data_IF_832357596551
#
_entry.id   IF_832357596551
#
_cell.length_a   1.000
_cell.length_b   1.000
_cell.length_c   1.000
_cell.angle_alpha   90.00
_cell.angle_beta   90.00
_cell.angle_gamma   90.00
#
_symmetry.space_group_name_H-M   'P 1'
#
loop_
_entity.id
_entity.type
_entity.pdbx_description
1 polymer ?
#
# COMPACT_ATOMS: atom_id res chain seq x y z
N UNK A 1 -1.86 -4.67 31.24
CA UNK A 1 -0.72 -2.94 30.98
C UNK A 1 0.09 -4.07 30.15
N UNK A 2 0.58 -3.38 28.67
CA UNK A 2 1.55 -3.49 27.91
C UNK A 2 2.11 -2.34 27.57
N UNK A 3 3.42 -1.62 27.75
CA UNK A 3 3.87 -0.81 27.15
C UNK A 3 5.19 -1.29 26.32
N UNK A 4 5.22 -0.23 25.09
CA UNK A 4 6.33 -1.24 24.51
C UNK A 4 6.65 0.00 23.31
N UNK A 5 7.88 -0.01 23.16
CA UNK A 5 8.87 1.06 22.21
C UNK A 5 8.29 0.48 20.08
N UNK A 6 7.88 1.75 19.99
CA UNK A 6 7.67 1.22 18.37
C UNK A 6 7.49 2.53 17.97
N UNK A 7 7.31 2.51 16.37
CA UNK A 7 7.61 3.84 15.07
C UNK A 7 6.00 3.95 15.02
N UNK A 8 5.15 5.45 14.54
CA UNK A 8 4.25 5.66 14.48
C UNK A 8 4.59 5.53 12.68
N UNK A 9 4.10 5.10 11.90
CA UNK A 9 4.40 5.24 10.07
C UNK A 9 3.35 5.88 9.98
N UNK A 10 3.41 6.67 9.22
CA UNK A 10 2.66 7.29 8.34
C UNK A 10 3.08 7.87 7.58
N UNK A 11 1.83 8.26 6.05
CA UNK A 11 2.19 9.01 4.80
C UNK A 11 3.70 10.19 4.67
N UNK A 12 3.57 10.85 5.77
CA UNK A 12 4.45 11.68 5.58
C UNK A 12 5.76 11.94 6.21
N UNK A 13 5.77 10.74 7.56
CA UNK A 13 6.78 11.06 8.78
C UNK A 13 6.51 9.63 9.16
N UNK A 14 7.63 9.15 10.06
CA UNK A 14 7.76 8.32 11.10
C UNK A 14 8.49 8.94 12.34
N UNK A 15 7.36 8.73 13.13
CA UNK A 15 7.73 9.59 14.95
C UNK A 15 7.95 8.02 15.74
N UNK A 16 8.65 7.79 15.98
CA UNK A 16 9.34 7.25 17.08
C UNK A 16 8.67 7.38 18.50
N UNK A 17 7.82 6.58 19.03
CA UNK A 17 7.46 6.99 20.31
C UNK A 17 7.24 5.32 21.27
N UNK A 18 6.15 5.52 21.83
CA UNK A 18 5.77 3.90 23.23
C UNK A 18 4.76 4.07 22.95
N UNK A 19 4.56 3.33 22.90
CA UNK A 19 2.72 2.46 22.85
C UNK A 19 1.93 1.61 23.86
N UNK A 20 1.34 2.15 24.07
CA UNK A 20 0.29 1.53 26.07
C UNK A 20 -0.81 0.83 25.36
N UNK A 21 -1.38 -0.11 25.56
CA UNK A 21 -2.56 -0.70 26.09
C UNK A 21 -3.01 -0.97 27.42
N UNK A 22 -3.98 -0.22 27.70
CA UNK A 22 -4.88 -0.69 28.98
C UNK A 22 -6.42 -1.58 28.61
N UNK A 23 -7.22 -1.88 29.44
CA UNK A 23 -8.06 -2.06 29.57
C UNK A 23 -9.60 -1.58 28.83
N UNK A 24 -8.79 -0.02 28.74
CA UNK A 24 -10.02 0.97 28.46
C UNK A 24 -9.47 1.93 26.79
N UNK A 25 -8.05 2.06 26.65
CA UNK A 25 -7.58 3.23 26.02
C UNK A 25 -6.40 2.38 25.36
N UNK A 26 -6.21 3.09 24.14
CA UNK A 26 -4.79 2.79 23.40
C UNK A 26 -4.26 4.07 23.56
N UNK A 27 -3.08 4.23 23.54
CA UNK A 27 -2.31 5.03 23.59
C UNK A 27 -0.96 5.26 22.85
N UNK A 28 -0.33 6.20 22.03
CA UNK A 28 0.65 6.79 21.26
C UNK A 28 1.24 7.97 22.17
N UNK A 29 2.35 7.57 22.43
CA UNK A 29 3.35 8.99 22.87
C UNK A 29 4.51 8.75 22.04
N UNK A 30 4.40 9.93 21.56
CA UNK A 30 5.70 10.48 20.64
C UNK A 30 6.83 11.34 21.40
N UNK A 31 8.24 10.51 20.73
CA UNK A 31 9.05 10.72 21.96
C UNK A 31 10.33 11.23 21.29
N UNK A 32 10.13 11.79 19.73
CA UNK A 32 10.64 12.39 18.59
C UNK A 32 11.26 13.62 19.69
N UNK A 33 12.69 14.48 19.59
CA UNK A 33 12.62 15.51 20.40
C UNK A 33 12.68 16.86 20.01
N UNK A 34 11.77 16.73 18.36
CA UNK A 34 12.23 17.59 17.21
C UNK A 34 10.25 18.20 16.96
N UNK A 35 9.89 17.73 17.73
CA UNK A 35 7.76 18.55 16.99
C UNK A 35 7.41 18.16 18.49
N UNK A 36 6.66 18.86 19.10
CA UNK A 36 6.02 18.90 20.34
C UNK A 36 5.00 18.13 20.33
N UNK A 37 4.95 16.95 20.97
CA UNK A 37 3.14 16.28 20.79
C UNK A 37 2.76 15.87 20.01
N UNK A 38 3.35 16.35 18.54
CA UNK A 38 2.02 16.56 17.46
C UNK A 38 1.03 15.01 16.62
N UNK A 39 1.60 13.59 17.49
CA UNK A 39 1.14 12.66 17.19
C UNK A 39 1.17 12.05 18.10
N UNK A 40 1.23 12.61 19.21
CA UNK A 40 0.54 11.70 20.16
C UNK A 40 -0.97 11.39 20.35
N UNK A 41 -1.66 10.35 21.02
CA UNK A 41 -3.02 10.13 20.38
C UNK A 41 -3.79 8.87 21.50
N UNK A 42 -5.10 9.28 22.14
CA UNK A 42 -5.18 8.32 23.10
C UNK A 42 -7.07 7.70 22.09
N UNK A 43 -7.11 6.96 21.96
CA UNK A 43 -8.33 6.47 21.51
C UNK A 43 -8.96 5.30 22.38
N UNK A 44 -10.51 5.41 22.87
CA UNK A 44 -11.17 4.39 23.65
C UNK A 44 -10.72 2.92 23.22
N UNK A 45 -10.27 1.87 24.40
CA UNK A 45 -10.30 0.89 23.41
C UNK A 45 -11.90 0.06 22.67
N UNK A 46 -12.67 0.43 23.18
CA UNK A 46 -14.05 -0.26 22.57
C UNK A 46 -13.83 0.28 21.03
N UNK A 47 -13.30 1.19 20.90
CA UNK A 47 -13.47 1.73 19.14
C UNK A 47 -12.34 1.35 18.28
N UNK A 48 -11.87 0.23 18.76
CA UNK A 48 -10.72 -1.08 17.85
C UNK A 48 -12.39 -1.85 17.28
N UNK A 49 -11.98 -2.06 16.35
CA UNK A 49 -12.94 -2.75 15.26
C UNK A 49 -11.82 -3.52 14.54
N UNK A 50 -10.95 -3.51 13.95
CA UNK A 50 -9.77 -4.33 13.64
C UNK A 50 -8.20 -4.16 13.61
N UNK A 51 -7.46 -5.39 13.44
CA UNK A 51 -6.10 -5.21 13.92
C UNK A 51 -5.23 -6.37 12.86
N UNK A 52 -4.47 -5.82 11.72
CA UNK A 52 -4.08 -6.86 11.03
C UNK A 52 -2.36 -6.54 11.31
N UNK A 53 -2.31 -8.20 10.74
CA UNK A 53 -0.33 -7.72 10.93
C UNK A 53 0.01 -6.91 9.98
N UNK A 54 0.70 -6.60 9.66
CA UNK A 54 1.76 -5.87 8.43
C UNK A 54 2.95 -5.94 8.24
N UNK A 55 3.83 -5.86 7.17
CA UNK A 55 4.78 -6.14 6.91
C UNK A 55 5.34 -4.21 6.60
N UNK A 56 6.73 -4.06 7.62
CA UNK A 56 7.43 -3.12 7.29
C UNK A 56 8.98 -3.19 7.14
N UNK A 57 9.12 -2.64 5.50
CA UNK A 57 10.62 -3.28 4.71
C UNK A 57 10.48 -4.69 4.94
N UNK A 58 9.37 -5.40 3.96
CA UNK A 58 9.15 -6.90 3.88
C UNK A 58 9.30 -7.87 4.98
N UNK A 59 9.62 -7.12 6.29
CA UNK A 59 9.51 -7.77 7.76
C UNK A 59 7.94 -7.99 8.69
N UNK A 60 7.56 -8.85 8.82
CA UNK A 60 6.59 -9.05 9.46
C UNK A 60 6.71 -7.99 10.70
N UNK A 61 6.62 -6.61 11.23
CA UNK A 61 6.88 -6.34 12.33
C UNK A 61 6.05 -5.08 12.71
N UNK A 62 5.33 -4.94 12.06
CA UNK A 62 3.72 -3.85 12.19
C UNK A 62 2.58 -4.64 12.36
N UNK A 63 1.70 -3.60 13.30
CA UNK A 63 0.62 -3.89 13.36
C UNK A 63 -0.25 -2.87 12.71
N UNK A 64 -1.67 -3.05 11.73
CA UNK A 64 -2.65 -1.92 11.48
C UNK A 64 -3.67 -1.91 12.64
N UNK A 65 -4.40 -0.98 13.13
CA UNK A 65 -5.36 -0.61 13.60
C UNK A 65 -6.41 0.03 13.00
N UNK A 66 -7.66 -0.18 13.03
CA UNK A 66 -8.49 0.08 12.76
C UNK A 66 -9.78 0.43 13.35
N UNK A 67 -9.97 1.55 13.64
CA UNK A 67 -11.56 1.77 14.81
C UNK A 67 -12.45 2.50 14.11
N UNK A 68 -13.55 2.10 14.36
CA UNK A 68 -15.11 2.66 14.50
C UNK A 68 -15.43 3.80 13.58
N UNK A 69 -14.46 4.94 13.90
CA UNK A 69 -14.71 6.34 13.36
C UNK A 69 -13.79 6.04 11.86
N UNK A 70 -13.14 5.32 11.74
CA UNK A 70 -12.51 5.41 9.66
C UNK A 70 -11.15 5.70 10.51
N UNK A 71 -10.85 5.97 11.44
CA UNK A 71 -9.25 6.22 11.42
C UNK A 71 -8.53 4.81 11.70
N UNK A 72 -7.36 5.12 11.55
CA UNK A 72 -6.03 3.97 11.02
C UNK A 72 -5.38 4.46 11.71
N UNK A 73 -4.57 3.82 11.97
CA UNK A 73 -2.60 3.96 12.42
C UNK A 73 -1.97 2.34 12.11
N UNK A 74 -0.42 3.01 11.57
CA UNK A 74 0.19 1.82 11.35
C UNK A 74 1.49 1.68 12.03
N UNK A 75 1.67 1.14 13.40
CA UNK A 75 3.13 0.72 14.36
C UNK A 75 3.61 -0.43 13.67
N UNK A 76 4.99 0.02 13.64
CA UNK A 76 6.45 -1.04 13.70
C UNK A 76 6.86 -1.10 14.48
N UNK A 77 7.45 -2.39 15.32
CA UNK A 77 7.90 -2.62 16.68
C UNK A 77 9.27 -3.24 16.31
N UNK A 78 9.58 -3.19 14.97
CA UNK A 78 10.82 -3.36 14.78
C UNK A 78 12.23 -2.06 15.36
N UNK A 79 12.97 -1.71 16.52
CA UNK A 79 13.43 -1.09 16.75
C UNK A 79 14.91 -1.51 16.90
N UNK A 80 15.32 -2.44 17.07
CA UNK A 80 17.18 -3.42 16.79
C UNK A 80 17.04 -4.56 16.23
N UNK A 81 18.01 -4.55 15.26
CA UNK A 81 18.26 -5.51 14.11
C UNK A 81 18.55 -6.73 15.02
N UNK A 82 19.23 -6.88 16.26
CA UNK A 82 19.99 -7.87 16.94
C UNK A 82 19.04 -8.44 17.92
N UNK A 83 17.83 -8.27 18.38
CA UNK A 83 17.26 -8.60 18.95
C UNK A 83 15.23 -8.56 19.06
N UNK A 84 15.33 -8.55 17.63
CA UNK A 84 14.04 -8.69 17.30
C UNK A 84 13.12 -9.83 17.70
N UNK A 85 12.46 -9.35 18.65
CA UNK A 85 11.23 -10.35 19.38
C UNK A 85 10.10 -10.60 18.74
N UNK A 86 10.04 -11.24 17.13
CA UNK A 86 9.31 -11.63 16.81
C UNK A 86 7.83 -12.02 17.35
N UNK A 87 7.42 -11.82 18.50
CA UNK A 87 6.35 -12.63 19.53
C UNK A 87 5.71 -10.84 19.94
N UNK A 88 6.74 -9.78 19.65
CA UNK A 88 5.89 -8.58 19.93
C UNK A 88 4.12 -8.34 19.92
N UNK A 89 4.38 -8.33 18.56
CA UNK A 89 3.18 -8.11 17.54
C UNK A 89 2.00 -9.56 18.37
N UNK A 90 2.59 -10.40 18.44
CA UNK A 90 1.95 -11.48 18.30
C UNK A 90 1.13 -11.61 20.06
N UNK A 91 1.71 -10.74 21.41
CA UNK A 91 1.88 -10.65 22.48
C UNK A 91 0.57 -9.29 22.54
N UNK A 92 1.15 -8.61 21.83
CA UNK A 92 0.07 -7.32 21.78
C UNK A 92 -1.25 -7.75 21.46
N UNK A 93 -1.45 -8.92 19.96
CA UNK A 93 -2.68 -9.52 19.71
C UNK A 93 -3.43 -10.07 21.17
N UNK A 94 -2.41 -11.04 21.19
CA UNK A 94 -3.07 -12.10 22.61
C UNK A 94 -3.59 -11.11 23.62
N UNK A 95 -2.70 -10.36 23.53
CA UNK A 95 -3.46 -9.26 25.36
C UNK A 95 -4.51 -8.48 24.85
N UNK A 96 -4.92 -7.90 23.17
CA UNK A 96 -6.20 -7.41 22.71
C UNK A 96 -7.60 -8.30 22.85
N UNK A 97 -7.06 -9.48 22.34
CA UNK A 97 -8.22 -10.85 22.54
C UNK A 97 -8.60 -10.77 24.03
N UNK A 98 -7.42 -10.40 24.67
CA UNK A 98 -7.78 -10.92 26.60
C UNK A 98 -8.94 -10.51 27.19
N UNK A 99 -9.00 -9.01 26.22
CA UNK A 99 -9.99 -7.53 26.67
C UNK A 99 -11.45 -8.13 26.62
N UNK A 100 -11.74 -9.27 26.02
CA UNK A 100 -13.09 -9.56 25.20
C UNK A 100 -13.57 -8.24 24.88
N UNK A 101 -13.42 -7.55 23.50
CA UNK A 101 -13.75 -6.70 23.09
C UNK A 101 -15.12 -6.51 22.60
N UNK A 102 -16.43 -5.70 22.28
CA UNK A 102 -17.26 -5.85 21.84
C UNK A 102 -17.39 -6.19 20.37
N UNK A 103 -16.54 -4.82 19.69
CA UNK A 103 -16.45 -4.45 18.10
C UNK A 103 -15.65 -5.23 17.51
N UNK A 104 -14.65 -5.98 18.40
CA UNK A 104 -13.59 -7.09 17.60
C UNK A 104 -13.96 -8.55 17.25
N UNK A 105 -15.12 -8.17 16.67
CA UNK A 105 -15.74 -9.31 15.44
C UNK A 105 -15.40 -9.29 13.89
N UNK A 106 -14.41 -8.71 13.44
CA UNK A 106 -13.84 -8.98 12.19
C UNK A 106 -13.31 -10.40 12.33
N UNK A 107 -14.20 -11.11 11.01
CA UNK A 107 -13.18 -12.19 10.75
C UNK A 107 -11.61 -12.11 10.58
N UNK A 108 -11.51 -10.93 9.94
CA UNK A 108 -9.71 -10.40 9.81
C UNK A 108 -8.97 -10.08 10.78
N UNK A 109 -9.75 -9.88 11.58
CA UNK A 109 -9.26 -10.14 12.81
C UNK A 109 -8.10 -11.05 13.36
N UNK A 110 -9.28 -11.87 13.56
CA UNK A 110 -8.83 -13.53 14.11
C UNK A 110 -8.02 -14.34 12.77
N UNK A 111 -8.04 -14.09 11.71
CA UNK A 111 -7.57 -14.82 10.40
C UNK A 111 -6.52 -13.87 10.18
N UNK A 112 -5.59 -12.38 10.24
CA UNK A 112 -5.10 -11.70 9.51
C UNK A 112 -3.78 -11.37 10.94
N UNK A 113 -4.05 -12.13 11.84
CA UNK A 113 -3.12 -11.88 13.12
C UNK A 113 -1.86 -13.03 13.21
N UNK A 114 -2.57 -14.69 12.23
CA UNK A 114 -2.42 -15.62 12.56
C UNK A 114 -1.55 -16.07 11.17
N UNK A 115 -2.72 -16.05 10.17
CA UNK A 115 -2.34 -16.56 8.50
C UNK A 115 -1.97 -15.64 7.73
N UNK A 116 -1.24 -16.33 6.76
CA UNK A 116 -0.68 -15.83 5.77
C UNK A 116 -1.95 -15.36 4.26
N UNK A 117 -1.54 -14.33 3.31
CA UNK A 117 -2.04 -13.73 2.58
C UNK A 117 -3.45 -14.51 2.08
N UNK A 118 -2.66 -15.73 1.45
CA UNK A 118 -3.24 -16.87 0.75
C UNK A 118 -4.79 -17.44 1.59
N UNK A 119 -4.33 -17.54 2.73
CA UNK A 119 -5.44 -18.31 3.62
C UNK A 119 -6.29 -17.80 4.18
N UNK A 120 -6.08 -16.38 4.52
CA UNK A 120 -7.18 -14.94 4.35
C UNK A 120 -7.83 -15.26 3.83
N UNK A 121 -7.35 -15.17 2.65
CA UNK A 121 -8.18 -14.85 1.12
C UNK A 121 -9.19 -15.80 0.93
N UNK A 122 -8.41 -17.56 1.57
CA UNK A 122 -9.69 -18.48 1.00
C UNK A 122 -10.63 -18.32 1.99
N UNK A 123 -10.29 -17.89 3.41
CA UNK A 123 -11.27 -18.26 4.40
C UNK A 123 -12.05 -17.24 4.76
N UNK A 124 -12.32 -15.74 4.40
CA UNK A 124 -12.70 -14.98 4.31
C UNK A 124 -13.66 -14.94 3.35
N UNK A 125 -13.96 -15.38 2.49
CA UNK A 125 -15.08 -15.86 1.14
C UNK A 125 -15.13 -14.69 0.34
N UNK A 126 -14.49 -13.83 0.25
CA UNK A 126 -14.26 -12.57 -0.69
C UNK A 126 -14.45 -12.89 -2.23
N UNK A 127 -13.65 -13.77 -2.52
CA UNK A 127 -13.83 -14.11 -4.12
C UNK A 127 -15.53 -14.77 -4.28
N UNK A 128 -16.17 -15.50 -3.10
CA UNK A 128 -17.23 -15.72 -3.13
C UNK A 128 -18.36 -14.90 -3.66
N UNK A 129 -18.12 -13.88 -2.43
CA UNK A 129 -18.96 -12.61 -2.88
C UNK A 129 -18.83 -11.85 -4.01
N UNK A 130 -17.39 -11.91 -4.16
CA UNK A 130 -17.10 -11.06 -5.60
C UNK A 130 -17.93 -11.69 -6.92
N UNK A 131 -18.00 -13.09 -7.02
CA UNK A 131 -18.12 -13.82 -7.87
C UNK A 131 -20.23 -13.98 -8.01
N UNK A 132 -20.80 -13.73 -6.62
CA UNK A 132 -21.64 -13.52 -6.64
C UNK A 132 -22.65 -12.24 -6.40
N UNK A 133 -21.78 -11.43 -7.14
CA UNK A 133 -21.67 -9.78 -7.37
C UNK A 133 -22.41 -8.81 -6.16
N UNK A 134 -22.09 -9.97 -4.79
CA UNK A 134 -22.36 -8.77 -3.18
C UNK A 134 -21.36 -8.01 -3.51
N UNK A 135 -20.01 -8.43 -3.84
CA UNK A 135 -19.02 -7.42 -3.93
C UNK A 135 -18.86 -6.86 -5.67
N UNK A 136 -18.62 -5.31 -5.74
CA UNK A 136 -18.19 -4.67 -6.82
C UNK A 136 -16.45 -4.74 -7.15
N UNK A 137 -15.86 -4.90 -8.39
CA UNK A 137 -15.00 -5.19 -8.91
C UNK A 137 -13.79 -4.03 -8.36
N UNK A 138 -14.29 -2.56 -7.86
CA UNK A 138 -13.90 -2.16 -7.26
C UNK A 138 -13.39 -2.56 -5.63
N UNK A 139 -14.51 -2.95 -4.85
CA UNK A 139 -14.32 -3.50 -3.43
C UNK A 139 -13.89 -4.82 -3.39
N UNK A 140 -13.79 -5.31 -4.43
CA UNK A 140 -12.94 -6.71 -4.39
C UNK A 140 -11.33 -5.96 -4.38
N UNK A 141 -11.21 -5.46 -5.08
CA UNK A 141 -9.11 -5.31 -5.42
C UNK A 141 -8.87 -4.82 -4.35
N UNK A 142 -9.57 -3.33 -3.66
CA UNK A 142 -9.58 -3.05 -2.20
C UNK A 142 -8.86 -4.13 -0.80
N UNK A 143 -10.10 -5.14 -1.24
CA UNK A 143 -9.81 -5.82 -0.24
C UNK A 143 -8.63 -6.93 -0.40
N UNK A 144 -8.32 -7.28 -1.58
CA UNK A 144 -7.38 -7.78 -2.12
C UNK A 144 -5.85 -6.83 -1.79
N UNK A 145 -6.03 -6.15 -1.98
CA UNK A 145 -4.59 -4.85 -1.55
C UNK A 145 -4.62 -5.26 0.24
N UNK A 146 -6.31 -5.13 0.70
CA UNK A 146 -5.79 -5.36 2.77
C UNK A 146 -5.42 -6.68 2.68
N UNK A 147 -5.80 -7.50 2.12
CA UNK A 147 -5.16 -9.24 2.62
C UNK A 147 -3.68 -9.19 2.43
N UNK A 148 -3.44 -8.42 0.83
CA UNK A 148 -1.99 -8.70 0.52
C UNK A 148 -0.85 -7.54 1.59
N UNK A 149 -1.33 -7.08 2.53
CA UNK A 149 -0.84 -5.71 3.37
C UNK A 149 -0.62 -4.48 3.36
N UNK A 150 -1.26 -4.24 2.10
CA UNK A 150 -1.12 -2.44 1.47
C UNK A 150 -1.89 -1.87 2.49
N UNK A 151 -1.49 -0.52 2.23
CA UNK A 151 -1.95 0.76 3.50
C UNK A 151 -1.70 2.16 2.91
N UNK A 152 -2.32 2.70 3.06
CA UNK A 152 -2.36 4.00 3.33
C UNK A 152 -1.08 4.76 3.87
N UNK A 153 -0.98 4.18 5.12
CA UNK A 153 -0.23 4.64 6.11
C UNK A 153 0.97 4.13 5.72
N UNK A 154 1.97 3.99 4.72
CA UNK A 154 2.75 3.91 3.67
C UNK A 154 2.75 3.70 2.91
N UNK A 155 3.61 4.42 1.58
CA UNK A 155 3.77 4.96 0.35
C UNK A 155 4.34 3.55 -0.22
N UNK A 156 5.38 3.15 0.40
CA UNK A 156 5.84 1.87 -0.27
C UNK A 156 5.09 1.19 -0.29
N UNK A 157 3.96 0.66 0.16
CA UNK A 157 3.20 -0.04 0.36
C UNK A 157 1.81 0.17 -0.39
N UNK A 158 1.50 1.11 -0.85
CA UNK A 158 0.07 1.81 -1.29
C UNK A 158 -0.65 0.88 -1.78
N UNK A 159 -1.86 0.71 -2.04
CA UNK A 159 -2.78 -0.06 -2.86
C UNK A 159 -2.57 0.52 -4.13
N UNK A 160 -2.75 -1.05 -4.84
CA UNK A 160 -2.50 -0.84 -6.54
C UNK A 160 -3.62 -1.38 -7.50
N UNK A 161 -4.08 -0.70 -7.96
CA UNK A 161 -5.52 -0.79 -9.42
C UNK A 161 -4.65 -1.03 -10.52
N UNK A 162 -5.22 -1.55 -11.63
CA UNK A 162 -4.59 -1.78 -13.09
C UNK A 162 -5.25 -0.65 -13.96
N UNK A 163 -4.36 -0.54 -14.46
CA UNK A 163 -4.79 0.58 -16.20
C UNK A 163 -5.78 -0.78 -16.91
N UNK A 164 -7.04 0.09 -16.82
CA UNK A 164 -8.54 -0.47 -17.62
C UNK A 164 -8.31 0.04 -19.08
N UNK A 165 -8.29 0.90 -19.81
CA UNK A 165 -8.83 1.40 -20.64
C UNK A 165 -6.75 1.53 -21.34
N UNK A 166 -7.02 1.70 -22.61
CA UNK A 166 -5.76 2.09 -23.22
C UNK A 166 -6.15 3.39 -24.33
N UNK A 167 -7.16 3.38 -24.81
CA UNK A 167 -7.48 4.69 -25.48
C UNK A 167 -7.93 5.76 -24.68
N UNK A 168 -7.10 6.56 -24.58
CA UNK A 168 -7.31 7.78 -24.32
C UNK A 168 -6.94 9.14 -25.34
N UNK A 169 -7.42 8.68 -27.03
CA UNK A 169 -7.27 9.35 -27.97
C UNK A 169 -8.58 9.68 -28.12
N UNK A 170 -9.45 8.85 -28.38
CA UNK A 170 -10.42 9.13 -28.84
C UNK A 170 -11.40 9.97 -28.40
N UNK A 171 -12.48 11.10 -28.76
CA UNK A 171 -13.14 11.92 -28.26
C UNK A 171 -14.43 11.29 -27.56
N UNK A 172 -14.57 9.92 -28.10
CA UNK A 172 -15.95 9.51 -27.27
C UNK A 172 -15.58 7.86 -27.18
N UNK A 173 -15.06 7.27 -26.47
CA UNK A 173 -15.10 6.36 -25.79
C UNK A 173 -16.06 5.27 -25.78
N UNK A 174 -15.70 3.99 -26.77
CA UNK A 174 -17.25 3.49 -26.81
C UNK A 174 -16.35 1.97 -26.45
N UNK A 175 -17.13 2.27 -25.15
CA UNK A 175 -17.00 0.89 -24.25
C UNK A 175 -17.35 -0.44 -24.61
N UNK A 176 -17.83 -0.52 -26.12
CA UNK A 176 -18.17 -2.03 -26.22
C UNK A 176 -17.41 -2.95 -27.37
N UNK A 177 -15.89 -1.35 -27.76
CA UNK A 177 -15.33 -2.24 -28.42
C UNK A 177 -14.21 -2.61 -27.80
N UNK A 178 -13.31 -4.52 -27.81
CA UNK A 178 -13.11 -4.68 -27.01
C UNK A 178 -11.55 -4.29 -26.53
N UNK A 179 -11.17 -3.47 -27.75
CA UNK A 179 -10.07 -3.11 -28.49
C UNK A 179 -9.66 -1.72 -27.38
N UNK A 180 -10.66 -1.66 -26.88
CA UNK A 180 -10.00 0.02 -25.63
C UNK A 180 -9.74 -0.96 -24.22
N UNK A 181 -9.80 -1.44 -23.75
CA UNK A 181 -9.21 -2.63 -22.58
C UNK A 181 -8.28 -3.00 -22.65
N UNK A 182 -7.27 -2.71 -21.76
CA UNK A 182 -6.15 -3.35 -21.39
C UNK A 182 -6.01 -5.02 -21.43
N UNK A 183 -4.81 -5.86 -22.18
CA UNK A 183 -4.63 -7.10 -21.68
C UNK A 183 -4.36 -7.72 -20.34
N UNK A 184 -5.25 -7.52 -19.61
CA UNK A 184 -5.11 -7.88 -18.61
C UNK A 184 -4.00 -9.40 -17.92
N UNK A 185 -4.03 -10.31 -19.42
CA UNK A 185 -2.93 -11.42 -18.86
C UNK A 185 -1.88 -11.10 -18.73
N UNK A 186 -1.21 -9.92 -19.37
CA UNK A 186 0.23 -9.38 -19.30
C UNK A 186 0.28 -8.33 -18.36
N UNK A 187 1.75 -8.49 -17.89
CA UNK A 187 2.06 -6.97 -17.06
C UNK A 187 2.41 -5.59 -18.36
N UNK A 188 1.94 -4.04 -17.34
CA UNK A 188 2.38 -3.29 -18.05
C UNK A 188 3.56 -3.37 -19.26
N UNK A 189 4.84 -3.51 -18.79
CA UNK A 189 5.94 -3.33 -19.27
C UNK A 189 6.11 -4.25 -20.71
N UNK A 190 5.27 -4.70 -20.85
CA UNK A 190 4.93 -6.02 -22.28
C UNK A 190 3.48 -5.48 -22.81
N UNK A 191 2.88 -4.95 -22.43
CA UNK A 191 1.31 -3.85 -23.39
C UNK A 191 1.48 -3.82 -24.78
N UNK A 192 3.01 -2.82 -24.87
CA UNK A 192 3.29 -2.77 -26.16
C UNK A 192 4.03 -4.55 -26.64
N UNK A 193 3.55 -5.36 -28.15
CA UNK A 193 4.16 -6.41 -28.17
C UNK A 193 5.75 -6.14 -28.40
N UNK A 194 6.14 -4.77 -29.41
CA UNK A 194 7.62 -4.84 -29.75
C UNK A 194 8.50 -4.59 -28.25
N UNK A 195 7.80 -4.92 -27.07
CA UNK A 195 8.81 -4.64 -25.98
C UNK A 195 9.35 -6.15 -25.56
N UNK A 196 8.54 -7.32 -25.74
CA UNK A 196 8.41 -8.83 -25.65
C UNK A 196 9.99 -9.50 -25.42
N UNK A 197 10.57 -8.77 -26.73
CA UNK A 197 12.01 -9.48 -27.30
C UNK A 197 13.06 -8.82 -26.21
N UNK A 198 13.21 -7.35 -26.28
CA UNK A 198 13.64 -6.56 -25.57
C UNK A 198 13.50 -6.66 -24.05
N UNK A 199 12.40 -7.02 -23.58
CA UNK A 199 12.21 -7.37 -21.81
C UNK A 199 13.27 -8.59 -21.71
N UNK A 200 12.51 -9.57 -22.93
CA UNK A 200 13.46 -11.48 -22.76
C UNK A 200 14.76 -11.26 -22.75
N UNK A 201 15.29 -10.76 -23.94
CA UNK A 201 16.68 -10.23 -24.30
C UNK A 201 17.64 -10.06 -22.96
N UNK A 202 16.86 -8.82 -22.01
CA UNK A 202 17.50 -8.52 -21.22
C UNK A 202 17.50 -9.42 -19.85
N UNK A 203 16.62 -10.01 -19.50
CA UNK A 203 16.43 -11.40 -18.76
C UNK A 203 17.49 -11.93 -19.25
N UNK A 204 17.76 -12.56 -19.98
CA UNK A 204 18.70 -13.92 -20.55
C UNK A 204 20.01 -13.53 -20.55
N UNK A 205 20.25 -12.22 -20.55
CA UNK A 205 21.52 -11.51 -20.72
C UNK A 205 22.32 -10.95 -19.61
N UNK A 206 21.26 -10.62 -18.88
CA UNK A 206 21.41 -10.23 -17.49
C UNK A 206 22.24 -11.43 -16.41
N UNK A 207 23.91 -11.00 -16.22
CA UNK A 207 24.53 -11.38 -15.46
C UNK A 207 25.16 -10.88 -14.46
N UNK A 208 24.75 -11.35 -13.26
CA UNK A 208 25.62 -10.76 -12.41
C UNK A 208 26.87 -10.96 -11.74
N UNK A 209 28.21 -10.27 -12.25
CA UNK A 209 29.24 -11.13 -11.81
C UNK A 209 29.47 -11.74 -10.14
N UNK A 210 28.70 -11.02 -9.04
CA UNK A 210 28.80 -11.08 -7.82
C UNK A 210 28.10 -12.75 -7.48
N UNK A 211 26.92 -13.01 -8.20
CA UNK A 211 26.08 -14.11 -7.92
C UNK A 211 24.82 -13.56 -7.34
N UNK A 212 24.74 -12.53 -6.28
CA UNK A 212 24.02 -11.83 -5.42
C UNK A 212 22.59 -11.37 -6.22
N UNK A 213 22.46 -11.05 -7.03
CA UNK A 213 21.29 -10.65 -7.85
C UNK A 213 20.51 -11.71 -8.88
N UNK A 214 19.55 -11.85 -8.51
CA UNK A 214 19.19 -12.95 -10.04
C UNK A 214 18.27 -12.17 -10.94
N UNK A 215 18.28 -12.90 -11.83
CA UNK A 215 18.08 -12.09 -13.02
C UNK A 215 16.66 -11.83 -12.96
N UNK A 216 16.17 -10.96 -13.59
CA UNK A 216 14.52 -10.13 -13.57
C UNK A 216 14.09 -9.33 -15.18
N UNK A 217 13.42 -9.14 -14.90
CA UNK A 217 12.98 -8.76 -16.76
C UNK A 217 12.70 -6.80 -16.33
N UNK A 218 12.33 -6.33 -15.24
CA UNK A 218 12.10 -5.17 -14.60
C UNK A 218 13.03 -4.61 -13.57
N UNK A 219 14.15 -3.31 -13.51
CA UNK A 219 14.36 -2.95 -12.60
C UNK A 219 13.27 -2.01 -11.74
N UNK A 220 12.72 -1.18 -11.79
CA UNK A 220 11.43 -0.81 -11.46
C UNK A 220 10.38 -1.84 -11.40
N UNK A 221 9.74 -0.62 -10.72
CA UNK A 221 8.07 -1.72 -9.53
C UNK A 221 7.30 -1.14 -10.18
N UNK A 222 6.11 -1.66 -10.75
CA UNK A 222 4.64 -1.27 -10.54
C UNK A 222 4.25 -0.16 -9.72
N UNK A 223 4.83 -0.26 -8.46
CA UNK A 223 4.07 0.47 -6.95
C UNK A 223 5.37 1.10 -6.44
N UNK A 224 5.46 2.60 -6.20
CA UNK A 224 6.27 2.40 -5.17
C UNK A 224 6.08 4.21 -4.72
N UNK A 225 6.70 4.77 -4.25
CA UNK A 225 6.07 6.32 -3.05
C UNK A 225 6.44 7.02 -4.21
N UNK A 226 7.42 7.18 -4.94
CA UNK A 226 7.04 8.43 -5.93
C UNK A 226 6.32 7.99 -7.36
N UNK A 227 5.85 7.22 -7.84
CA UNK A 227 4.55 6.91 -8.40
C UNK A 227 3.55 7.45 -7.96
N UNK A 228 3.17 7.35 -6.30
CA UNK A 228 2.31 7.63 -5.46
C UNK A 228 1.99 9.35 -5.36
N UNK A 229 3.36 9.88 -5.20
CA UNK A 229 3.27 11.33 -5.25
C UNK A 229 3.16 12.29 -6.45
N UNK A 230 3.81 11.29 -8.07
CA UNK A 230 4.04 11.70 -8.98
C UNK A 230 2.19 11.99 -9.82
N UNK A 231 1.24 11.00 -9.16
CA UNK A 231 -0.12 11.04 -9.46
C UNK A 231 -1.03 12.02 -8.82
N UNK A 232 -0.56 12.09 -7.15
CA UNK A 232 -1.60 12.75 -6.69
C UNK A 232 -0.37 14.35 -6.10
N UNK A 233 0.04 14.43 -7.30
CA UNK A 233 0.79 15.71 -6.81
C UNK A 233 -0.07 17.23 -6.78
N UNK A 234 -0.94 17.21 -7.02
CA UNK A 234 -2.01 18.14 -6.47
C UNK A 234 -2.97 18.41 -5.36
N UNK A 235 -2.53 17.34 -4.66
CA UNK A 235 -3.02 17.00 -3.50
C UNK A 235 -2.20 17.16 -2.23
N UNK A 236 -2.34 17.74 -0.85
CA UNK A 236 -1.66 17.90 -0.22
C UNK A 236 -2.17 16.41 0.49
N UNK A 237 -1.24 15.74 1.30
CA UNK A 237 0.26 16.26 1.68
C UNK A 237 1.23 15.76 0.11
N UNK A 238 0.57 15.27 -0.50
CA UNK A 238 1.59 14.71 -1.62
C UNK A 238 2.61 15.91 -2.19
N UNK A 239 1.92 17.11 -2.59
CA UNK A 239 2.77 18.12 -2.92
C UNK A 239 3.61 18.50 -2.33
N UNK A 240 3.93 18.36 -0.92
CA UNK A 240 4.77 18.72 -0.30
C UNK A 240 5.86 17.78 -0.21
N UNK A 241 5.36 16.48 0.04
CA UNK A 241 5.89 15.03 0.32
C UNK A 241 7.37 15.06 -1.57
N UNK A 242 6.17 15.62 -2.57
CA UNK A 242 7.46 15.31 -3.79
C UNK A 242 8.12 16.85 -3.50
N UNK A 243 7.82 17.90 -3.40
CA UNK A 243 8.67 18.82 -2.81
C UNK A 243 10.06 18.63 -2.24
N UNK A 244 9.71 17.67 -1.26
CA UNK A 244 10.97 17.13 -0.38
C UNK A 244 11.66 15.96 -1.13
N UNK A 245 10.86 15.14 -1.60
CA UNK A 245 11.76 14.11 -2.79
C UNK A 245 12.83 15.02 -3.68
N UNK A 246 12.38 16.17 -4.06
CA UNK A 246 12.96 16.61 -5.37
C UNK A 246 13.81 17.94 -4.47
N UNK A 247 14.34 17.30 -3.57
CA UNK A 247 15.22 18.64 -3.31
C UNK A 247 14.93 20.53 -2.59
N UNK A 248 13.20 20.54 -2.29
CA UNK A 248 13.04 21.39 -1.81
C UNK A 248 12.48 22.27 -3.64
N UNK A 249 12.05 21.61 -4.40
CA UNK A 249 11.09 22.50 -5.53
C UNK A 249 10.38 21.20 -6.30
N UNK A 250 9.99 21.19 -7.33
CA UNK A 250 9.27 20.90 -7.92
C UNK A 250 9.96 20.65 -8.84
N UNK A 251 9.62 18.63 -9.47
CA UNK A 251 10.08 18.46 -10.24
C UNK A 251 10.15 19.23 -12.13
N UNK A 252 10.91 18.92 -12.52
CA UNK A 252 10.99 19.66 -14.20
C UNK A 252 9.36 19.21 -14.88
N UNK A 253 8.71 19.97 -15.63
CA UNK A 253 6.99 20.25 -15.41
C UNK A 253 6.90 18.92 -16.40
N UNK A 254 7.74 18.84 -17.82
CA UNK A 254 7.58 17.49 -18.40
C UNK A 254 7.77 15.87 -18.12
N UNK A 255 7.99 16.09 -16.43
CA UNK A 255 8.19 14.75 -15.79
C UNK A 255 6.92 14.31 -14.80
N UNK A 256 6.00 15.70 -15.13
CA UNK A 256 4.82 15.61 -14.27
C UNK A 256 3.72 15.28 -14.77
N UNK A 257 3.24 14.60 -13.83
CA UNK A 257 2.05 13.82 -14.13
C UNK A 257 0.98 15.42 -14.69
N UNK A 258 0.57 14.94 -15.81
CA UNK A 258 -0.49 16.15 -16.88
C UNK A 258 -1.54 15.65 -17.14
N UNK A 259 -1.78 14.05 -17.85
CA UNK A 259 -2.88 13.64 -18.55
C UNK A 259 -2.33 12.41 -18.54
N UNK A 260 -3.44 11.43 -18.38
CA UNK A 260 -3.64 9.97 -18.32
C UNK A 260 -3.30 9.79 -19.88
N UNK A 261 -3.16 10.16 -21.08
CA UNK A 261 -3.02 10.54 -22.68
C UNK A 261 -0.90 9.88 -22.13
N UNK A 262 -0.47 11.06 -21.87
CA UNK A 262 0.58 11.29 -21.71
C UNK A 262 1.08 10.32 -20.94
N UNK A 263 0.75 9.48 -19.71
CA UNK A 263 1.01 8.18 -18.82
C UNK A 263 1.16 7.39 -19.50
N UNK A 264 0.03 7.01 -20.67
CA UNK A 264 0.08 5.67 -21.02
C UNK A 264 1.02 5.29 -22.51
N UNK A 265 1.37 6.97 -23.40
CA UNK A 265 1.80 6.62 -24.07
C UNK A 265 3.27 6.20 -23.38
N UNK A 266 4.01 7.30 -22.62
CA UNK A 266 5.17 6.66 -21.95
C UNK A 266 5.61 5.44 -21.41
N UNK A 267 4.31 5.16 -21.05
CA UNK A 267 4.26 3.75 -20.60
C UNK A 267 4.52 2.68 -22.11
N UNK A 268 3.62 3.00 -22.78
CA UNK A 268 3.31 2.05 -24.34
C UNK A 268 4.84 2.48 -24.57
N UNK A 269 5.71 3.60 -24.81
CA UNK A 269 6.95 3.69 -25.42
C UNK A 269 8.56 3.51 -24.72
N UNK A 270 8.39 2.75 -23.66
CA UNK A 270 9.31 2.38 -22.48
C UNK A 270 8.75 1.46 -21.34
N UNK A 271 9.90 -0.26 -21.96
CA UNK A 271 9.69 -1.52 -20.79
C UNK A 271 9.76 -1.01 -19.53
N UNK A 272 10.49 -0.48 -19.17
CA UNK A 272 11.11 0.21 -17.85
C UNK A 272 10.31 1.00 -17.11
N UNK A 273 9.01 1.57 -17.70
CA UNK A 273 7.81 2.66 -16.76
C UNK A 273 6.82 1.18 -16.82
N UNK A 274 6.93 0.86 -15.89
CA UNK A 274 6.05 -0.69 -15.63
C UNK A 274 4.74 0.05 -14.03
N UNK A 275 4.45 1.14 -14.41
CA UNK A 275 3.53 1.98 -13.37
C UNK A 275 2.13 1.43 -13.72
N UNK A 276 1.44 0.55 -12.73
CA UNK A 276 0.31 0.48 -12.18
C UNK A 276 -0.38 1.69 -11.81
N UNK A 277 -1.69 1.76 -11.56
CA UNK A 277 -2.66 2.84 -11.22
C UNK A 277 -2.66 2.72 -9.89
N UNK A 278 -3.48 3.66 -9.07
CA UNK A 278 -3.51 3.75 -7.53
C UNK A 278 -5.66 3.81 -7.47
N UNK A 279 -6.32 3.65 -6.36
CA UNK A 279 -7.29 3.16 -6.30
C UNK A 279 -8.12 4.94 -6.59
N UNK A 280 -7.54 5.81 -6.31
CA UNK A 280 -8.18 7.13 -6.37
C UNK A 280 -8.14 7.66 -7.90
N UNK A 281 -7.74 7.20 -8.87
CA UNK A 281 -8.30 7.20 -10.20
C UNK A 281 -9.59 6.58 -10.43
N UNK A 282 -10.07 5.67 -9.73
CA UNK A 282 -11.70 5.46 -10.10
C UNK A 282 -12.70 6.48 -8.64
N UNK A 283 -12.00 6.97 -8.26
CA UNK A 283 -13.17 7.88 -7.03
C UNK A 283 -12.84 9.01 -6.67
N UNK A 284 -11.90 9.95 -6.75
CA UNK A 284 -11.36 10.67 -6.81
C UNK A 284 -10.73 11.54 -7.80
N UNK A 285 -11.70 12.55 -8.38
CA UNK A 285 -11.61 13.58 -9.92
C UNK A 285 -10.42 14.72 -9.22
N UNK A 286 -10.58 15.21 -7.81
CA UNK A 286 -9.97 15.84 -7.05
C UNK A 286 -8.26 16.07 -7.50
N UNK A 287 -7.76 15.25 -7.92
CA UNK A 287 -6.10 15.23 -8.14
C UNK A 287 -5.88 15.30 -9.41
N UNK A 288 -6.61 15.32 -10.71
CA UNK A 288 -6.85 15.55 -11.82
C UNK A 288 -6.56 17.31 -11.91
#
# INVERSE_FOLDING_TARGET
LIGTKCSLITSTSIADGEFIITDRFIYFFDLTLSKSCQNNFKYPLSWLQDILLRRYNLRPTALEFFLINQTNFLLNFDKNLANYDKKICRKIIEKLMSFKLPSTTSLFSSLGTTMIPPEILKQSKITQKWLTHELSNFDYLMMLNTIAGRTYNDLNQYPIFPWVLKDYTSQVLDINNPNVFRDFSKPIGIQNPKHIEEVKSKYESFDDPSGLIKKFHYGTHYSNAASVMHYLIRMEPFTTLHIQLQSGKFDIADRQFHSFQSSWTNIMDSPNDGKELIPEFFYLPEFL
#
